data_IF_125334257443
#
_entry.id   IF_125334257443
#
_cell.length_a   1.000
_cell.length_b   1.000
_cell.length_c   1.000
_cell.angle_alpha   90.00
_cell.angle_beta   90.00
_cell.angle_gamma   90.00
#
_symmetry.space_group_name_H-M   'P 1'
#
loop_
_entity.id
_entity.type
_entity.pdbx_description
1 polymer ?
#
# COMPACT_ATOMS: atom_id res chain seq x y z
N UNK A 1 -21.51 -13.71 25.76
CA UNK A 1 -20.66 -13.37 23.96
C UNK A 1 -19.53 -14.11 24.02
N UNK A 2 -19.51 -14.28 22.44
CA UNK A 2 -18.29 -15.33 22.08
C UNK A 2 -17.31 -14.80 22.07
N UNK A 3 -16.17 -15.69 22.86
CA UNK A 3 -14.81 -15.04 22.89
C UNK A 3 -13.55 -15.68 22.04
N UNK A 4 -12.90 -15.34 21.59
CA UNK A 4 -11.81 -16.14 20.61
C UNK A 4 -10.73 -16.88 21.66
N UNK A 5 -11.09 -18.17 21.00
CA UNK A 5 -10.29 -19.29 21.99
C UNK A 5 -8.74 -19.20 22.28
N UNK A 6 -8.17 -18.26 21.59
CA UNK A 6 -6.57 -17.95 21.60
C UNK A 6 -6.57 -16.91 22.39
N UNK A 7 -7.32 -15.51 22.39
CA UNK A 7 -6.61 -14.66 23.15
C UNK A 7 -7.57 -14.06 24.05
N UNK A 8 -8.85 -14.58 24.12
CA UNK A 8 -9.98 -14.91 25.31
C UNK A 8 -10.80 -13.08 24.61
N UNK A 9 -10.26 -12.72 23.95
CA UNK A 9 -11.10 -10.90 23.53
C UNK A 9 -12.74 -11.08 22.60
N UNK A 10 -13.25 -10.63 23.14
CA UNK A 10 -14.90 -10.20 22.75
C UNK A 10 -14.70 -10.90 21.45
N UNK A 11 -15.77 -11.21 20.25
CA UNK A 11 -15.47 -11.43 19.00
C UNK A 11 -17.06 -10.80 18.84
N UNK A 12 -16.57 -9.50 17.60
CA UNK A 12 -17.34 -8.75 17.21
C UNK A 12 -17.24 -8.49 15.58
N UNK A 13 -18.05 -7.91 15.18
CA UNK A 13 -18.14 -7.45 13.16
C UNK A 13 -16.98 -6.93 12.85
N UNK A 14 -15.93 -6.05 13.43
CA UNK A 14 -14.74 -5.49 13.38
C UNK A 14 -13.93 -6.49 13.36
N UNK A 15 -13.59 -7.49 14.31
CA UNK A 15 -12.39 -8.50 15.02
C UNK A 15 -12.78 -9.59 14.61
N UNK A 16 -14.14 -10.54 13.77
CA UNK A 16 -14.44 -11.39 13.48
C UNK A 16 -14.60 -11.39 11.92
N UNK A 17 -13.92 -12.31 11.47
CA UNK A 17 -13.85 -12.87 9.66
C UNK A 17 -15.57 -13.55 9.53
N UNK A 18 -16.38 -12.56 8.50
CA UNK A 18 -17.81 -13.38 8.56
C UNK A 18 -17.39 -15.02 7.75
N UNK A 19 -16.57 -15.47 7.22
CA UNK A 19 -16.41 -16.68 6.59
C UNK A 19 -15.93 -17.87 7.97
N UNK A 20 -15.06 -17.44 8.98
CA UNK A 20 -14.88 -17.88 10.21
C UNK A 20 -16.32 -18.16 11.34
N UNK A 21 -17.08 -16.66 11.07
CA UNK A 21 -18.27 -16.96 11.74
C UNK A 21 -19.21 -18.12 11.23
N UNK A 22 -19.12 -17.80 9.96
CA UNK A 22 -20.41 -19.26 9.11
C UNK A 22 -20.19 -20.15 9.60
N UNK A 23 -18.77 -20.54 9.91
CA UNK A 23 -18.07 -21.90 9.69
C UNK A 23 -18.44 -22.39 11.68
N UNK A 24 -18.16 -21.29 12.51
CA UNK A 24 -18.43 -21.62 14.10
C UNK A 24 -17.17 -21.44 14.75
N UNK A 25 -16.01 -21.05 13.73
CA UNK A 25 -14.57 -20.67 14.33
C UNK A 25 -14.77 -19.75 15.39
N UNK A 26 -14.44 -19.76 16.54
CA UNK A 26 -14.20 -18.74 17.35
C UNK A 26 -12.92 -18.57 17.59
N UNK A 27 -12.47 -17.85 16.40
CA UNK A 27 -11.15 -17.10 16.15
C UNK A 27 -11.25 -15.95 16.02
N UNK A 28 -10.51 -14.96 16.79
CA UNK A 28 -10.38 -13.36 15.90
C UNK A 28 -9.88 -12.93 14.59
N UNK A 29 -9.37 -12.48 13.69
CA UNK A 29 -8.95 -11.72 12.92
C UNK A 29 -7.20 -12.06 13.21
N UNK A 30 -7.09 -11.67 14.46
CA UNK A 30 -6.03 -11.14 14.17
C UNK A 30 -4.79 -13.11 15.01
N UNK A 31 -5.63 -13.79 15.18
CA UNK A 31 -5.04 -15.02 16.14
C UNK A 31 -4.80 -16.08 14.48
N UNK A 32 -6.12 -15.68 13.67
CA UNK A 32 -6.22 -16.17 12.41
C UNK A 32 -4.85 -15.90 11.78
N UNK A 33 -4.66 -14.19 11.26
CA UNK A 33 -3.47 -14.01 11.11
C UNK A 33 -2.29 -14.76 10.96
N UNK A 34 -1.80 -14.44 12.39
CA UNK A 34 -0.72 -14.94 13.03
C UNK A 34 -0.98 -16.83 12.74
N UNK A 35 -2.01 -17.56 13.04
CA UNK A 35 -1.98 -18.84 12.69
C UNK A 35 -1.45 -18.96 11.23
N UNK A 36 -1.69 -18.20 10.40
CA UNK A 36 -1.75 -18.40 8.99
C UNK A 36 -0.25 -18.08 8.37
N UNK A 37 0.11 -17.23 9.21
CA UNK A 37 1.66 -16.46 9.00
C UNK A 37 2.23 -17.64 9.05
N UNK A 38 2.43 -18.09 10.47
CA UNK A 38 3.20 -19.72 11.25
C UNK A 38 2.98 -20.63 10.13
N UNK A 39 2.01 -20.81 9.67
CA UNK A 39 1.65 -22.17 8.37
C UNK A 39 2.38 -21.89 7.18
N UNK A 40 2.75 -20.29 7.03
CA UNK A 40 2.77 -19.93 5.67
C UNK A 40 4.77 -20.36 5.77
N UNK A 41 5.12 -19.88 6.70
CA UNK A 41 6.65 -20.02 7.30
C UNK A 41 7.01 -21.04 6.73
N UNK A 42 6.24 -22.49 8.04
CA UNK A 42 6.75 -23.65 8.17
C UNK A 42 6.46 -24.26 6.07
N UNK A 43 5.50 -23.80 5.66
CA UNK A 43 5.05 -24.16 4.47
C UNK A 43 5.27 -23.74 2.97
N UNK A 44 6.03 -23.07 2.78
CA UNK A 44 6.74 -21.95 1.92
C UNK A 44 6.41 -22.42 0.70
N UNK A 45 7.32 -23.38 0.03
CA UNK A 45 7.17 -24.13 -1.17
C UNK A 45 5.27 -24.56 -1.06
N UNK A 46 4.38 -25.04 -0.52
CA UNK A 46 3.19 -25.57 -0.83
C UNK A 46 2.51 -24.38 -0.23
N UNK A 47 2.73 -23.39 0.13
CA UNK A 47 1.45 -22.00 -0.33
C UNK A 47 2.07 -21.41 -1.46
N UNK A 48 3.42 -21.38 -2.05
CA UNK A 48 3.64 -20.77 -3.52
C UNK A 48 3.10 -21.33 -4.31
N UNK A 49 3.22 -22.46 -4.15
CA UNK A 49 2.55 -23.51 -5.18
C UNK A 49 0.60 -23.07 -5.63
N UNK A 50 0.31 -22.66 -4.16
CA UNK A 50 -0.83 -23.04 -4.41
C UNK A 50 -1.42 -21.53 -5.08
N UNK A 51 -0.75 -20.39 -4.39
CA UNK A 51 -0.62 -19.01 -4.89
C UNK A 51 -0.70 -18.66 -6.80
N UNK A 52 0.99 -19.47 -7.03
CA UNK A 52 0.92 -19.27 -8.28
C UNK A 52 -0.66 -20.25 -9.20
N UNK A 53 -1.35 -21.48 -8.54
CA UNK A 53 -2.04 -22.21 -8.89
C UNK A 53 -3.50 -21.23 -9.13
N UNK A 54 -4.05 -20.37 -8.16
CA UNK A 54 -4.64 -19.72 -8.20
C UNK A 54 -4.27 -18.38 -9.33
N UNK A 55 -3.42 -18.03 -8.89
CA UNK A 55 -2.98 -16.81 -10.10
C UNK A 55 -3.24 -17.46 -11.60
N UNK A 56 -2.74 -18.53 -11.87
CA UNK A 56 -3.07 -19.36 -13.43
C UNK A 56 -4.28 -19.03 -13.74
N UNK A 57 -5.37 -19.45 -12.40
CA UNK A 57 -6.82 -20.04 -13.20
C UNK A 57 -7.38 -18.62 -13.22
N UNK A 58 -6.94 -16.84 -13.63
CA UNK A 58 -7.41 -16.16 -13.77
C UNK A 58 -6.48 -14.62 -13.68
N UNK A 59 -5.31 -15.23 -14.64
CA UNK A 59 -4.13 -13.68 -14.30
C UNK A 59 -4.57 -12.38 -14.23
N UNK A 60 -5.60 -12.41 -15.15
CA UNK A 60 -6.32 -10.83 -15.53
C UNK A 60 -7.14 -10.46 -14.42
N UNK A 61 -8.01 -11.40 -13.84
CA UNK A 61 -8.68 -10.89 -12.68
C UNK A 61 -7.41 -10.41 -11.70
N UNK A 62 -6.73 -10.80 -11.36
CA UNK A 62 -5.64 -10.86 -10.70
C UNK A 62 -4.89 -9.20 -10.56
N UNK A 63 -4.44 -8.96 -12.27
CA UNK A 63 -4.00 -7.90 -12.78
C UNK A 63 -4.83 -6.97 -11.86
N UNK A 64 -5.99 -6.89 -12.68
CA UNK A 64 -6.94 -5.31 -12.30
C UNK A 64 -7.27 -5.44 -11.11
N UNK A 65 -7.11 -6.39 -9.88
CA UNK A 65 -7.41 -6.04 -8.73
C UNK A 65 -5.96 -5.10 -7.59
N UNK A 66 -4.69 -5.65 -8.37
CA UNK A 66 -3.47 -5.17 -8.32
C UNK A 66 -3.76 -3.80 -8.84
N UNK A 67 -3.68 -3.80 -10.14
CA UNK A 67 -3.98 -2.33 -10.38
C UNK A 67 -5.09 -1.25 -10.25
N UNK A 68 -6.11 -1.75 -9.62
CA UNK A 68 -7.32 -0.88 -8.97
C UNK A 68 -6.35 -0.37 -7.01
N UNK A 69 -5.97 -1.20 -6.90
CA UNK A 69 -5.50 -1.15 -5.63
C UNK A 69 -4.12 -0.17 -5.53
N UNK A 70 -3.20 -0.26 -6.80
CA UNK A 70 -2.53 0.88 -7.09
C UNK A 70 -2.75 2.22 -7.37
N UNK A 71 -3.75 2.32 -8.43
CA UNK A 71 -4.49 3.76 -8.52
C UNK A 71 -4.71 4.36 -6.97
N UNK A 72 -6.12 3.31 -6.02
CA UNK A 72 -6.20 3.69 -5.14
C UNK A 72 -5.78 4.56 -4.29
N UNK A 73 -4.59 3.51 -3.95
CA UNK A 73 -3.37 4.44 -2.73
C UNK A 73 -2.54 5.39 -3.48
N UNK A 74 -2.69 5.54 -5.03
CA UNK A 74 -2.21 7.00 -5.50
C UNK A 74 -3.01 7.92 -5.92
N UNK A 75 -4.13 7.70 -5.92
CA UNK A 75 -5.31 9.06 -5.75
C UNK A 75 -4.89 9.19 -4.05
N UNK A 76 -5.34 8.81 -2.77
CA UNK A 76 -5.56 9.14 -2.01
C UNK A 76 -4.32 9.95 -1.28
N UNK A 77 -2.97 9.27 -1.90
CA UNK A 77 -1.69 10.24 -1.60
C UNK A 77 -1.83 11.81 -2.49
N UNK A 78 -2.80 11.84 -4.00
CA UNK A 78 -2.99 13.18 -4.02
C UNK A 78 -3.34 13.78 -3.76
N UNK A 79 -4.64 13.70 -2.93
CA UNK A 79 -5.57 14.18 -2.14
C UNK A 79 -5.18 14.74 -0.63
N UNK A 80 -4.30 13.98 -0.06
CA UNK A 80 -3.49 13.79 1.17
C UNK A 80 -2.34 15.18 1.10
N UNK A 81 -1.69 15.57 -0.27
CA UNK A 81 -0.56 16.65 -0.51
C UNK A 81 -1.51 17.34 -1.64
N UNK A 82 -2.52 17.70 -0.78
CA UNK A 82 -3.49 18.79 -1.73
C UNK A 82 -4.10 19.11 -3.26
N UNK A 83 -3.69 17.63 -3.89
CA UNK A 83 -4.38 17.42 -4.96
C UNK A 83 -4.33 18.49 -6.41
N UNK A 84 -2.72 19.51 -6.24
CA UNK A 84 -2.37 20.28 -7.03
C UNK A 84 -0.93 20.34 -6.82
N UNK A 85 -0.16 20.62 -7.93
CA UNK A 85 0.91 20.56 -8.34
C UNK A 85 1.46 21.85 -7.55
N UNK A 86 2.40 22.22 -6.42
CA UNK A 86 3.05 22.98 -5.51
C UNK A 86 3.30 23.69 -6.34
N UNK A 87 4.07 23.80 -7.80
CA UNK A 87 4.66 25.17 -8.19
C UNK A 87 3.88 25.64 -9.55
N UNK A 88 2.71 24.92 -9.65
CA UNK A 88 2.13 25.84 -11.31
C UNK A 88 0.75 25.18 -10.91
N UNK A 89 0.36 25.07 -9.93
CA UNK A 89 -1.27 24.64 -9.28
C UNK A 89 -1.87 23.92 -10.58
N UNK A 90 -1.49 23.30 -11.09
CA UNK A 90 -2.26 22.24 -12.27
C UNK A 90 -2.92 20.92 -11.61
N UNK A 91 -3.83 20.63 -11.45
CA UNK A 91 -4.77 19.56 -10.35
C UNK A 91 -4.87 18.41 -11.36
N UNK A 92 -4.76 18.11 -13.04
CA UNK A 92 -4.56 16.77 -13.64
C UNK A 92 -3.88 15.99 -12.44
N UNK A 93 -4.60 15.15 -12.37
CA UNK A 93 -3.94 13.73 -11.50
C UNK A 93 -3.27 12.93 -11.92
N UNK A 94 -3.58 12.82 -13.73
CA UNK A 94 -2.00 12.21 -14.78
C UNK A 94 -0.86 12.30 -14.63
N UNK A 95 -0.78 13.45 -14.27
CA UNK A 95 0.48 14.17 -14.55
C UNK A 95 0.97 14.37 -13.23
N UNK A 96 -0.03 14.38 -11.96
CA UNK A 96 0.91 14.91 -10.66
C UNK A 96 1.45 13.21 -9.96
N UNK A 97 2.83 13.63 -9.05
CA UNK A 97 3.68 12.31 -8.59
C UNK A 97 4.07 13.21 -7.28
N UNK A 98 4.35 12.43 -6.46
CA UNK A 98 5.26 13.07 -5.31
C UNK A 98 6.35 12.98 -5.70
N UNK A 99 7.23 14.40 -4.66
CA UNK A 99 8.68 14.70 -4.87
C UNK A 99 8.87 14.61 -3.52
N UNK A 100 10.23 14.57 -3.55
CA UNK A 100 11.64 14.76 -1.99
C UNK A 100 11.65 16.43 -2.25
N UNK A 101 11.30 16.82 -1.31
CA UNK A 101 12.00 18.52 -0.87
C UNK A 101 13.14 18.50 -1.25
N UNK A 102 14.05 17.80 -0.63
CA UNK A 102 15.08 17.58 -0.38
C UNK A 102 16.07 17.17 -1.56
N UNK A 103 15.92 16.56 -2.80
CA UNK A 103 16.10 15.60 -3.38
C UNK A 103 16.68 14.69 -3.20
N UNK A 104 16.04 13.87 -1.97
CA UNK A 104 16.62 12.43 -1.58
C UNK A 104 16.13 11.15 -1.98
N UNK A 105 15.35 11.79 -3.03
CA UNK A 105 14.47 10.57 -4.07
C UNK A 105 15.68 9.51 -4.26
N UNK A 106 16.77 9.30 -4.48
CA UNK A 106 17.88 8.78 -5.46
C UNK A 106 17.98 7.71 -4.14
N UNK A 107 18.41 7.74 -3.15
CA UNK A 107 18.33 7.17 -1.89
C UNK A 107 17.29 6.02 -1.27
N UNK A 108 16.12 7.36 -1.37
CA UNK A 108 15.27 5.89 -1.51
C UNK A 108 14.54 5.02 -2.48
N UNK A 109 15.21 5.56 -3.88
CA UNK A 109 15.34 4.35 -5.10
C UNK A 109 15.66 3.04 -4.65
N UNK A 110 17.22 3.69 -4.02
CA UNK A 110 18.20 2.32 -4.35
C UNK A 110 17.14 1.10 -2.78
N UNK A 111 16.37 2.08 -1.93
CA UNK A 111 16.21 1.22 -0.95
C UNK A 111 14.63 0.67 -1.39
N UNK A 112 14.51 0.41 -3.07
CA UNK A 112 13.12 -0.23 -3.26
C UNK A 112 11.85 1.01 -3.20
N UNK A 113 11.98 1.97 -2.01
CA UNK A 113 11.09 2.81 -1.97
C UNK A 113 10.83 4.20 -3.29
N UNK A 114 10.08 3.80 -3.99
CA UNK A 114 9.92 3.91 -5.10
C UNK A 114 8.42 3.81 -6.04
N UNK A 115 7.36 4.96 -6.61
CA UNK A 115 6.50 4.59 -7.39
C UNK A 115 4.82 3.85 -5.69
N UNK A 116 4.78 2.82 -6.10
CA UNK A 116 3.46 2.28 -4.98
C UNK A 116 4.06 1.97 -3.45
N UNK A 117 5.25 1.64 -3.34
CA UNK A 117 5.54 1.21 -2.67
C UNK A 117 6.08 2.23 -1.43
N UNK A 118 6.75 3.90 -1.77
CA UNK A 118 6.62 5.17 -1.45
C UNK A 118 5.28 5.61 -1.18
N UNK A 119 4.35 5.26 -1.85
CA UNK A 119 3.03 5.54 -1.31
C UNK A 119 1.95 5.01 -0.39
N UNK A 120 2.72 3.59 -0.50
CA UNK A 120 2.49 2.52 1.11
C UNK A 120 3.26 3.21 2.49
N UNK A 121 4.27 3.72 2.48
CA UNK A 121 4.75 3.90 3.25
C UNK A 121 4.42 5.22 3.72
N UNK A 122 4.17 5.84 3.00
CA UNK A 122 3.43 7.80 3.44
C UNK A 122 2.25 7.53 3.64
N UNK A 123 0.92 6.39 3.48
CA UNK A 123 -0.16 6.06 4.10
C UNK A 123 0.20 5.53 5.04
N UNK A 124 0.97 4.90 5.33
CA UNK A 124 1.56 4.42 6.95
C UNK A 124 2.08 5.37 7.81
N UNK A 125 2.42 6.51 7.25
CA UNK A 125 3.00 7.71 8.40
C UNK A 125 2.02 8.46 8.17
N UNK A 126 1.19 8.25 7.84
CA UNK A 126 -0.09 9.62 7.60
C UNK A 126 0.25 10.80 6.76
N UNK A 127 0.97 10.40 5.80
CA UNK A 127 1.79 11.45 4.85
C UNK A 127 2.11 12.73 5.13
N UNK A 128 3.16 12.64 5.66
CA UNK A 128 4.13 13.68 6.44
C UNK A 128 4.28 14.91 5.22
N UNK A 129 4.35 15.93 5.48
CA UNK A 129 4.46 16.61 4.57
C UNK A 129 5.75 17.99 4.82
N UNK A 130 6.38 17.24 5.96
CA UNK A 130 7.81 17.91 5.98
C UNK A 130 9.07 17.35 4.52
N UNK A 131 9.13 16.36 4.37
CA UNK A 131 9.98 15.88 3.53
C UNK A 131 9.18 15.73 1.77
N UNK A 132 8.41 16.02 1.61
CA UNK A 132 7.47 15.52 0.45
C UNK A 132 6.66 16.36 -0.16
N UNK A 133 6.71 16.94 -1.00
CA UNK A 133 5.68 18.16 -1.70
C UNK A 133 5.36 17.52 -3.45
N UNK A 134 4.03 17.48 -4.12
CA UNK A 134 3.22 17.23 -4.92
C UNK A 134 3.91 18.40 -6.38
N UNK A 135 4.20 17.40 -7.21
CA UNK A 135 4.66 18.45 -8.65
C UNK A 135 4.01 17.63 -9.86
N UNK A 136 3.73 18.51 -10.43
CA UNK A 136 3.10 17.83 -11.91
C UNK A 136 5.66 17.26 -12.75
N UNK A 137 5.03 16.71 -13.23
CA UNK A 137 6.27 16.30 -14.46
C UNK A 137 7.47 17.02 -14.64
N UNK A 138 6.44 17.77 -15.44
CA UNK A 138 7.17 19.27 -15.72
C UNK A 138 7.82 19.85 -14.76
N UNK A 139 7.32 20.25 -13.47
CA UNK A 139 7.93 21.09 -12.06
C UNK A 139 8.63 20.31 -11.84
N UNK A 140 9.06 18.98 -11.91
CA UNK A 140 9.70 17.74 -11.24
C UNK A 140 10.72 18.09 -12.39
N UNK A 141 10.35 17.84 -13.24
CA UNK A 141 12.14 18.10 -14.36
C UNK A 141 12.52 19.18 -14.56
N UNK A 142 11.83 20.49 -14.24
CA UNK A 142 12.84 21.30 -13.97
C UNK A 142 13.82 21.61 -12.71
N UNK A 143 13.04 21.30 -11.29
CA UNK A 143 13.48 21.40 -10.39
C UNK A 143 14.81 20.36 -9.83
N UNK A 144 14.82 19.41 -11.26
CA UNK A 144 16.03 18.38 -11.39
C UNK A 144 17.18 18.84 -11.80
N UNK A 145 16.56 19.83 -13.18
CA UNK A 145 17.58 20.33 -14.17
C UNK A 145 18.67 20.94 -13.23
N UNK A 146 17.61 21.75 -12.30
CA UNK A 146 18.03 23.45 -11.17
C UNK A 146 19.22 22.50 -10.62
N UNK A 147 19.28 21.28 -10.19
CA UNK A 147 20.19 20.61 -9.21
C UNK A 147 21.37 20.06 -9.90
N UNK A 148 21.09 19.69 -11.29
CA UNK A 148 22.18 19.14 -11.76
C UNK A 148 23.49 20.53 -12.43
N UNK A 149 22.63 21.62 -12.60
CA UNK A 149 23.78 22.68 -12.66
C UNK A 149 24.42 23.36 -11.45
N UNK A 150 24.29 23.00 -10.35
CA UNK A 150 25.11 23.66 -9.18
C UNK A 150 25.89 22.35 -8.82
#
# INVERSE_FOLDING_TARGET
>A
MEKCRVCEIELNAINWFPSLKKRGSLICKKCNNDKMSLWRADNRERANKMALKHYRKDPKKHHDSVHKARVKVRVEMIVAYGGKCNHCAISDIEVLDIDHIDNSGASDRKNNLHGYNLYRKLKKEGFPKENFQLLCKNCNWKKHLANIKK
#
